data_IF_090996274401
#
_entry.id   IF_090996274401
#
_cell.length_a   1.000
_cell.length_b   1.000
_cell.length_c   1.000
_cell.angle_alpha   90.00
_cell.angle_beta   90.00
_cell.angle_gamma   90.00
#
_symmetry.space_group_name_H-M   'P 1'
#
loop_
_entity.id
_entity.type
_entity.pdbx_description
1 polymer ?
#
# COMPACT_ATOMS: atom_id res chain seq x y z
N UNK A 1 -14.03 23.02 -45.36
CA UNK A 1 -14.52 21.57 -44.61
C UNK A 1 -13.59 20.90 -44.44
N UNK A 2 -13.46 19.82 -43.51
CA UNK A 2 -12.94 18.71 -42.79
C UNK A 2 -13.27 17.93 -43.93
N UNK A 3 -12.82 16.39 -44.48
CA UNK A 3 -13.86 15.84 -45.16
C UNK A 3 -14.13 14.75 -44.29
N UNK A 4 -15.54 14.00 -43.75
CA UNK A 4 -15.40 13.32 -43.07
C UNK A 4 -15.24 12.04 -43.22
N UNK A 5 -14.60 11.33 -44.32
CA UNK A 5 -14.32 10.26 -44.47
C UNK A 5 -12.44 10.23 -43.79
N UNK A 6 -11.64 10.98 -44.45
CA UNK A 6 -10.25 11.17 -43.53
C UNK A 6 -10.54 11.35 -42.13
N UNK A 7 -11.36 12.43 -41.34
CA UNK A 7 -11.73 12.58 -39.90
C UNK A 7 -11.74 10.84 -39.45
N UNK A 8 -12.39 9.87 -40.11
CA UNK A 8 -13.22 8.63 -39.61
C UNK A 8 -12.03 7.90 -39.81
N UNK A 9 -10.87 7.92 -40.85
CA UNK A 9 -9.65 7.13 -40.68
C UNK A 9 -8.59 7.49 -39.36
N UNK A 10 -8.06 9.02 -39.58
CA UNK A 10 -7.42 9.44 -38.39
C UNK A 10 -8.06 8.90 -36.90
N UNK A 11 -9.21 8.92 -36.48
CA UNK A 11 -10.00 8.50 -35.21
C UNK A 11 -9.42 6.98 -35.16
N UNK A 12 -9.67 6.40 -36.48
CA UNK A 12 -9.80 4.67 -36.13
C UNK A 12 -7.91 4.32 -36.03
N UNK A 13 -7.14 4.98 -36.74
CA UNK A 13 -5.86 4.86 -36.51
C UNK A 13 -5.76 5.18 -34.91
N UNK A 14 -6.07 6.33 -34.05
CA UNK A 14 -5.47 6.54 -32.88
C UNK A 14 -6.12 5.37 -32.27
N UNK A 15 -7.25 4.66 -32.29
CA UNK A 15 -7.95 3.48 -31.57
C UNK A 15 -6.92 2.49 -31.33
N UNK A 16 -6.64 2.23 -32.80
CA UNK A 16 -5.36 1.24 -32.82
C UNK A 16 -4.00 1.20 -31.87
N UNK A 17 -3.86 2.63 -31.52
CA UNK A 17 -2.28 3.26 -31.41
C UNK A 17 -3.12 3.39 -29.42
N UNK A 18 -3.91 2.95 -29.48
CA UNK A 18 -4.38 4.06 -27.82
C UNK A 18 -4.61 2.49 -27.34
N UNK A 19 -3.83 2.44 -26.02
CA UNK A 19 -4.61 1.28 -25.32
C UNK A 19 -5.43 1.74 -23.79
N UNK A 20 -7.01 0.88 -24.03
CA UNK A 20 -7.63 2.01 -23.48
C UNK A 20 -8.34 0.84 -21.81
N UNK A 21 -7.86 1.09 -21.04
CA UNK A 21 -8.21 0.48 -19.65
C UNK A 21 -9.28 0.74 -18.83
N UNK A 22 -10.27 0.53 -18.68
CA UNK A 22 -11.60 0.73 -18.18
C UNK A 22 -11.91 0.27 -17.08
N UNK A 23 -10.82 -0.70 -16.41
CA UNK A 23 -11.38 -1.37 -15.05
C UNK A 23 -10.12 -0.50 -14.23
N UNK A 24 -9.63 0.23 -14.11
CA UNK A 24 -8.68 1.17 -13.03
C UNK A 24 -9.74 1.76 -12.47
N UNK A 25 -9.71 1.45 -11.08
CA UNK A 25 -10.34 2.00 -10.32
C UNK A 25 -10.36 3.52 -9.71
N UNK A 26 -11.13 4.39 -9.48
CA UNK A 26 -11.19 5.82 -10.03
C UNK A 26 -10.32 6.45 -9.09
N UNK A 27 -10.09 5.88 -7.95
CA UNK A 27 -8.83 6.58 -6.99
C UNK A 27 -7.60 5.90 -7.30
N UNK A 28 -7.23 5.56 -8.38
CA UNK A 28 -5.95 4.79 -8.75
C UNK A 28 -5.62 5.54 -9.79
N UNK A 29 -6.85 5.93 -10.46
CA UNK A 29 -6.70 7.05 -11.62
C UNK A 29 -6.23 8.29 -11.48
N UNK A 30 -6.76 8.86 -10.25
CA UNK A 30 -6.83 10.32 -9.79
C UNK A 30 -5.20 10.35 -8.79
N UNK A 31 -4.64 9.21 -8.45
CA UNK A 31 -2.83 9.24 -8.14
C UNK A 31 -2.70 9.12 -9.48
N UNK A 32 -2.26 8.64 -9.92
CA UNK A 32 -1.67 8.00 -11.27
C UNK A 32 -1.45 9.91 -12.48
N UNK A 33 -3.00 10.65 -12.54
CA UNK A 33 -2.72 11.74 -12.66
C UNK A 33 -2.13 12.69 -12.29
N UNK A 34 -2.68 12.74 -11.02
CA UNK A 34 -1.11 13.88 -9.59
C UNK A 34 0.17 13.61 -10.07
N UNK A 35 0.37 12.17 -9.69
CA UNK A 35 1.77 11.95 -10.09
C UNK A 35 2.50 12.52 -11.36
N UNK A 36 1.41 12.05 -12.63
CA UNK A 36 2.19 12.65 -13.72
C UNK A 36 1.95 14.03 -14.30
N UNK A 37 0.84 15.05 -12.97
CA UNK A 37 1.34 16.30 -13.38
C UNK A 37 2.55 16.77 -12.86
N UNK A 38 3.22 16.13 -11.31
CA UNK A 38 3.97 17.24 -10.33
C UNK A 38 5.05 16.08 -11.18
N UNK A 39 5.65 15.41 -11.73
CA UNK A 39 6.93 14.55 -12.01
C UNK A 39 7.21 14.47 -13.21
N UNK A 40 5.78 14.30 -14.53
CA UNK A 40 6.50 14.10 -15.46
C UNK A 40 5.36 15.34 -16.40
N UNK A 41 4.70 16.42 -15.86
CA UNK A 41 4.64 17.72 -16.73
C UNK A 41 3.43 16.88 -17.67
N UNK A 42 2.45 16.20 -16.73
CA UNK A 42 1.53 16.04 -17.78
C UNK A 42 1.59 14.65 -19.13
N UNK A 43 2.98 14.08 -19.21
CA UNK A 43 2.83 13.40 -20.11
C UNK A 43 2.53 11.81 -19.18
N UNK A 44 1.74 11.22 -19.61
CA UNK A 44 1.16 10.38 -19.36
C UNK A 44 1.82 8.82 -19.94
N UNK A 45 2.50 8.98 -21.04
CA UNK A 45 3.18 7.89 -21.40
C UNK A 45 4.38 7.58 -20.40
N UNK A 46 5.08 8.80 -20.38
CA UNK A 46 6.56 8.41 -19.42
C UNK A 46 5.93 8.35 -18.49
N UNK A 47 5.09 8.73 -17.35
CA UNK A 47 4.37 8.04 -16.51
C UNK A 47 4.26 6.72 -16.15
N UNK A 48 3.71 6.50 -17.26
CA UNK A 48 3.10 5.43 -17.29
C UNK A 48 4.40 4.02 -17.31
N UNK A 49 5.74 4.30 -18.55
CA UNK A 49 6.40 3.94 -18.58
C UNK A 49 7.15 3.25 -17.05
N UNK A 50 7.50 4.90 -16.41
CA UNK A 50 8.40 4.81 -14.89
C UNK A 50 7.80 3.82 -14.24
N UNK A 51 6.38 4.15 -14.20
CA UNK A 51 5.67 3.01 -13.48
C UNK A 51 5.80 1.36 -13.48
N UNK A 52 5.99 1.07 -14.92
CA UNK A 52 6.40 0.03 -15.24
C UNK A 52 7.26 -0.69 -14.80
N UNK A 53 8.61 0.12 -15.20
CA UNK A 53 9.32 -0.03 -14.48
C UNK A 53 9.63 -0.62 -13.19
N UNK A 54 9.06 0.42 -12.26
CA UNK A 54 9.13 0.68 -10.78
C UNK A 54 8.64 -0.76 -10.52
N UNK A 55 7.48 -1.06 -11.29
CA UNK A 55 6.74 -2.85 -10.70
C UNK A 55 7.51 -3.76 -11.28
N UNK A 56 8.58 -3.96 -12.45
CA UNK A 56 9.24 -5.17 -12.46
C UNK A 56 10.46 -4.67 -11.46
N UNK A 57 10.68 -3.96 -11.27
CA UNK A 57 12.14 -3.48 -10.21
C UNK A 57 11.87 -4.45 -9.24
N UNK A 58 10.56 -3.78 -8.88
CA UNK A 58 9.80 -4.60 -6.98
C UNK A 58 9.79 -5.99 -7.25
N UNK A 59 9.40 -6.65 -8.33
CA UNK A 59 9.03 -7.66 -8.37
C UNK A 59 10.30 -8.72 -8.63
N UNK A 60 11.49 -8.13 -8.90
CA UNK A 60 12.66 -8.77 -9.09
C UNK A 60 13.37 -8.82 -7.73
N UNK A 61 12.70 -7.23 -6.39
CA UNK A 61 13.72 -7.47 -5.26
C UNK A 61 12.83 -7.91 -4.27
N UNK A 62 11.44 -8.00 -4.42
CA UNK A 62 10.44 -8.66 -3.45
C UNK A 62 11.33 -9.81 -2.73
N UNK A 63 11.71 -11.09 -3.28
CA UNK A 63 12.20 -12.34 -2.88
C UNK A 63 13.43 -11.84 -2.00
N UNK A 64 14.10 -10.74 -2.68
CA UNK A 64 15.65 -10.68 -0.83
C UNK A 64 15.42 -10.15 -0.13
N UNK A 65 14.30 -8.67 -0.39
CA UNK A 65 13.72 -8.35 0.72
C UNK A 65 13.03 -9.42 1.68
N UNK A 66 12.38 -10.21 1.57
CA UNK A 66 11.11 -11.40 2.36
C UNK A 66 12.19 -11.95 2.85
N UNK A 67 13.29 -12.87 2.31
CA UNK A 67 14.49 -13.28 3.07
C UNK A 67 15.07 -12.98 4.45
N UNK A 68 15.22 -11.69 4.35
CA UNK A 68 16.04 -10.96 5.46
C UNK A 68 14.88 -10.49 6.45
N UNK A 69 13.63 -10.80 6.37
CA UNK A 69 12.41 -10.41 7.36
C UNK A 69 12.53 -11.83 8.53
N UNK A 70 13.45 -11.77 9.25
CA UNK A 70 13.36 -12.71 10.12
C UNK A 70 12.35 -11.74 11.44
N UNK A 71 10.97 -12.15 11.74
CA UNK A 71 10.21 -11.46 12.79
C UNK A 71 10.99 -11.50 14.01
N UNK A 72 11.93 -11.07 14.22
CA UNK A 72 12.12 -10.95 15.58
C UNK A 72 10.77 -10.84 16.42
N UNK A 73 10.81 -12.50 17.10
CA UNK A 73 9.57 -12.83 17.81
C UNK A 73 8.86 -11.84 18.56
N UNK A 74 8.16 -11.29 18.23
CA UNK A 74 7.68 -10.11 19.25
C UNK A 74 7.22 -10.70 20.54
N UNK A 75 7.71 -10.46 21.44
CA UNK A 75 7.52 -10.90 23.06
C UNK A 75 5.83 -10.03 23.07
N UNK A 76 5.25 -10.97 23.73
CA UNK A 76 3.30 -10.71 23.93
C UNK A 76 3.60 -9.40 24.74
N UNK A 77 3.38 -8.08 23.75
CA UNK A 77 2.74 -7.25 24.83
C UNK A 77 1.34 -7.49 25.42
N UNK A 78 1.51 -8.16 26.57
CA UNK A 78 0.61 -8.36 27.70
C UNK A 78 0.61 -9.57 28.48
N UNK A 79 1.51 -8.94 29.16
CA UNK A 79 1.45 -9.71 30.59
C UNK A 79 0.56 -9.15 30.79
N UNK A 80 -0.87 -9.43 31.65
CA UNK A 80 -1.72 -8.60 32.94
C UNK A 80 -1.10 -8.43 34.11
N UNK A 81 -0.43 -7.70 34.86
CA UNK A 81 0.18 -7.58 36.29
C UNK A 81 -0.63 -8.92 36.84
N UNK A 82 0.08 -9.62 37.35
CA UNK A 82 -0.58 -10.84 38.02
C UNK A 82 -0.28 -9.96 39.37
N UNK A 83 -1.43 -10.18 40.63
CA UNK A 83 -1.56 -9.30 41.63
C UNK A 83 -0.53 -10.09 42.71
N UNK A 84 0.50 -9.11 43.42
CA UNK A 84 1.20 -10.44 44.22
C UNK A 84 0.63 -10.59 45.23
N UNK A 85 0.45 -12.47 45.92
CA UNK A 85 -0.09 -12.68 46.59
C UNK A 85 1.22 -12.27 47.57
N UNK A 86 0.85 -11.51 48.55
CA UNK A 86 1.71 -11.88 49.61
C UNK A 86 1.45 -12.30 50.71
N UNK A 87 2.21 -13.13 51.80
CA UNK A 87 2.30 -14.59 52.54
C UNK A 87 2.70 -13.41 53.65
N UNK A 88 1.81 -13.36 55.01
CA UNK A 88 2.11 -12.85 56.27
C UNK A 88 2.43 -13.79 56.83
N UNK A 89 3.04 -13.27 57.71
CA UNK A 89 4.07 -14.17 58.92
C UNK A 89 3.59 -15.13 59.55
N UNK A 90 1.93 -15.37 59.65
CA UNK A 90 0.65 -16.47 59.81
C UNK A 90 0.95 -17.45 59.23
N UNK A 91 1.69 -17.72 58.00
CA UNK A 91 1.14 -17.97 56.55
C UNK A 91 0.02 -18.08 55.87
N UNK A 92 -0.95 -16.99 56.34
CA UNK A 92 -2.11 -17.05 55.08
C UNK A 92 -2.24 -15.72 54.10
N UNK A 93 -2.19 -16.46 53.20
CA UNK A 93 -2.49 -15.47 51.56
C UNK A 93 -3.52 -14.29 51.78
N UNK A 94 -3.21 -12.84 51.02
CA UNK A 94 -4.60 -12.09 50.87
C UNK A 94 -4.24 -11.45 49.62
N UNK A 95 -5.39 -11.31 48.68
CA UNK A 95 -5.50 -10.65 47.32
C UNK A 95 -5.29 -8.95 48.10
N UNK A 96 -4.38 -7.74 47.99
CA UNK A 96 -4.95 -6.65 47.92
C UNK A 96 -5.76 -6.17 47.06
N UNK A 97 -6.96 -6.11 47.76
CA UNK A 97 -8.08 -5.35 46.93
C UNK A 97 -7.74 -3.61 47.01
N UNK A 98 -8.00 -2.92 45.82
CA UNK A 98 -7.91 -1.28 45.68
C UNK A 98 -8.71 -0.73 46.40
N UNK A 99 -8.43 0.15 47.33
CA UNK A 99 -9.23 1.35 47.94
C UNK A 99 -9.85 2.40 46.59
N UNK A 100 -10.81 2.18 46.44
CA UNK A 100 -11.07 3.54 45.35
C UNK A 100 -11.65 4.53 47.15
N UNK A 101 -10.53 5.48 46.09
CA UNK A 101 -10.80 7.03 47.14
C UNK A 101 -11.11 7.97 45.86
#
# INVERSE_FOLDING_TARGET
MVDKNKFKEIVLMEKEQSLHISRVPTKIKQKFVEVANEEFSQDYGMCLKWCLEQALEYQQMKPLLTMNFQPEKSTPIGEEEQPAEHTMLSGRKVKGGKKNE
#
